data_IF_459108470434
#
_entry.id   IF_459108470434
#
_cell.length_a   1.000
_cell.length_b   1.000
_cell.length_c   1.000
_cell.angle_alpha   90.00
_cell.angle_beta   90.00
_cell.angle_gamma   90.00
#
_symmetry.space_group_name_H-M   'P 1'
#
loop_
_entity.id
_entity.type
_entity.pdbx_description
1 polymer ?
#
# COMPACT_ATOMS: atom_id res chain seq x y z
N UNK A 1 3.04 -14.38 -22.07
CA UNK A 1 3.57 -14.49 -20.40
C UNK A 1 2.62 -13.07 -20.10
N UNK A 2 1.48 -13.79 -18.89
CA UNK A 2 0.40 -12.31 -18.15
C UNK A 2 1.24 -11.71 -17.49
N UNK A 3 1.80 -10.48 -17.15
CA UNK A 3 2.37 -10.06 -16.00
C UNK A 3 1.73 -9.81 -15.30
N UNK A 4 2.18 -10.04 -13.47
CA UNK A 4 1.46 -10.19 -12.60
C UNK A 4 1.75 -8.85 -11.62
N UNK A 5 0.88 -8.52 -11.25
CA UNK A 5 1.64 -7.26 -10.00
C UNK A 5 2.28 -8.08 -9.03
N UNK A 6 3.21 -7.34 -7.85
CA UNK A 6 4.16 -7.74 -7.01
C UNK A 6 2.77 -8.60 -5.60
N UNK A 7 1.65 -7.91 -5.53
CA UNK A 7 0.33 -7.83 -5.26
C UNK A 7 0.25 -9.90 -5.53
N UNK A 8 -0.10 -9.88 -6.73
CA UNK A 8 -0.74 -11.29 -7.28
C UNK A 8 0.03 -12.16 -7.10
N UNK A 9 1.65 -11.56 -7.01
CA UNK A 9 2.63 -12.42 -7.03
C UNK A 9 2.91 -13.10 -5.54
N UNK A 10 2.77 -12.42 -4.58
CA UNK A 10 2.14 -12.77 -3.35
C UNK A 10 0.92 -13.69 -3.32
N UNK A 11 -0.26 -13.06 -3.42
CA UNK A 11 -0.95 -14.39 -3.42
C UNK A 11 -1.32 -15.52 -4.08
N UNK A 12 -0.59 -15.46 -5.11
CA UNK A 12 -0.61 -16.96 -5.75
C UNK A 12 0.75 -17.79 -5.48
N UNK A 13 1.79 -17.19 -4.80
CA UNK A 13 2.60 -18.05 -3.68
C UNK A 13 1.49 -18.57 -2.26
N UNK A 14 0.84 -18.10 -2.27
CA UNK A 14 -0.13 -18.84 -1.17
C UNK A 14 -1.07 -19.37 -1.77
N UNK A 15 -1.35 -20.10 -3.02
CA UNK A 15 -2.26 -20.50 -3.37
C UNK A 15 -3.51 -20.16 -3.47
N UNK A 16 -3.93 -18.85 -3.25
CA UNK A 16 -5.04 -18.32 -2.96
C UNK A 16 -5.33 -18.18 -3.92
N UNK A 17 -7.07 -17.66 -4.92
CA UNK A 17 -7.42 -17.13 -5.52
C UNK A 17 -8.20 -15.60 -5.03
N UNK A 18 -8.48 -14.89 -5.95
CA UNK A 18 -8.84 -13.43 -5.64
C UNK A 18 -10.31 -13.96 -4.86
N UNK A 19 -10.80 -14.45 -5.13
CA UNK A 19 -12.53 -14.76 -4.29
C UNK A 19 -11.53 -15.05 -2.74
N UNK A 20 -11.02 -15.80 -2.68
CA UNK A 20 -10.41 -16.34 -1.05
C UNK A 20 -10.06 -15.30 -0.29
N UNK A 21 -9.06 -14.49 -1.17
CA UNK A 21 -8.43 -13.17 -0.61
C UNK A 21 -10.19 -12.12 -0.12
N UNK A 22 -10.70 -11.57 -1.23
CA UNK A 22 -11.70 -10.61 -1.15
C UNK A 22 -12.81 -11.34 -0.01
N UNK A 23 -13.28 -12.92 0.03
CA UNK A 23 -14.36 -13.14 1.31
C UNK A 23 -13.43 -13.01 2.45
N UNK A 24 -12.20 -13.49 2.55
CA UNK A 24 -11.76 -13.45 4.05
C UNK A 24 -11.77 -11.87 4.61
N UNK A 25 -10.95 -10.87 3.66
CA UNK A 25 -11.17 -9.71 4.15
C UNK A 25 -12.62 -8.59 4.27
N UNK A 26 -13.70 -9.53 3.81
CA UNK A 26 -14.88 -9.19 3.66
C UNK A 26 -15.43 -8.12 2.85
N UNK A 27 -14.69 -8.01 1.73
CA UNK A 27 -15.06 -7.01 0.71
C UNK A 27 -15.47 -7.50 -1.12
N UNK A 28 -15.82 -7.01 -1.85
CA UNK A 28 -16.18 -7.48 -3.11
C UNK A 28 -14.49 -8.28 -3.48
N UNK A 29 -14.79 -9.18 -4.48
CA UNK A 29 -13.82 -9.95 -5.67
C UNK A 29 -13.46 -8.36 -6.43
N UNK A 30 -14.37 -7.72 -6.86
CA UNK A 30 -14.16 -6.54 -7.83
C UNK A 30 -13.45 -5.44 -7.06
N UNK A 31 -13.67 -4.90 -5.60
CA UNK A 31 -12.55 -4.53 -5.06
C UNK A 31 -11.42 -4.80 -4.98
N UNK A 32 -11.25 -6.50 -4.47
CA UNK A 32 -9.78 -6.51 -4.66
C UNK A 32 -9.08 -6.55 -5.89
N UNK A 33 -9.75 -7.06 -7.04
CA UNK A 33 -9.12 -7.10 -8.27
C UNK A 33 -8.19 -5.33 -8.64
N UNK A 34 -9.39 -4.34 -7.83
CA UNK A 34 -8.77 -2.78 -8.11
C UNK A 34 -7.49 -2.67 -7.19
N UNK A 35 -7.79 -2.88 -6.45
CA UNK A 35 -6.43 -3.20 -5.16
C UNK A 35 -5.35 -3.67 -5.72
N UNK A 36 -5.41 -5.30 -5.91
CA UNK A 36 -4.25 -6.19 -6.50
C UNK A 36 -3.90 -5.33 -7.94
N UNK A 37 -4.61 -4.76 -8.85
CA UNK A 37 -3.83 -3.44 -9.84
C UNK A 37 -3.32 -2.20 -9.26
N UNK A 38 -3.62 -1.96 -8.28
CA UNK A 38 -2.84 -0.43 -8.19
C UNK A 38 -4.02 0.66 -8.37
N UNK A 39 -5.39 0.49 -9.20
CA UNK A 39 -6.32 1.14 -9.42
C UNK A 39 -7.03 1.88 -8.01
N UNK A 40 -7.16 0.98 -6.96
CA UNK A 40 -7.46 1.49 -5.95
C UNK A 40 -6.50 1.86 -4.42
N UNK A 41 -6.80 2.49 -4.13
CA UNK A 41 -6.11 2.46 -2.63
C UNK A 41 -7.13 1.73 -1.55
N UNK A 42 -7.07 1.05 -0.47
CA UNK A 42 -7.81 0.28 -0.06
C UNK A 42 -7.76 1.10 1.46
N UNK A 43 -9.05 1.41 2.45
CA UNK A 43 -9.02 1.36 3.86
C UNK A 43 -8.05 0.54 4.59
N UNK A 44 -7.19 1.91 5.64
CA UNK A 44 -6.24 0.88 6.71
C UNK A 44 -6.87 -0.28 7.07
N UNK A 45 -8.27 -0.24 7.65
CA UNK A 45 -8.74 -1.42 7.76
C UNK A 45 -8.98 -3.09 7.25
N UNK A 46 -9.18 -2.51 5.59
CA UNK A 46 -9.25 -3.35 4.77
C UNK A 46 -7.68 -3.84 4.19
N UNK A 47 -6.74 -2.88 3.97
CA UNK A 47 -5.57 -3.02 4.10
C UNK A 47 -4.75 -4.36 4.75
N UNK A 48 -5.20 -4.13 6.14
CA UNK A 48 -4.80 -4.99 7.14
C UNK A 48 -5.02 -6.08 7.17
N UNK A 49 -6.78 -6.22 6.85
CA UNK A 49 -7.47 -7.74 6.66
C UNK A 49 -6.24 -8.75 5.45
N UNK A 50 -6.19 -7.70 4.32
CA UNK A 50 -5.72 -8.34 3.18
C UNK A 50 -4.12 -8.79 3.47
N UNK A 51 -3.18 -8.04 4.45
CA UNK A 51 -2.08 -8.22 4.68
C UNK A 51 -2.14 -9.90 5.49
N UNK A 52 -2.85 -9.39 6.22
CA UNK A 52 -3.14 -10.70 7.52
C UNK A 52 -3.54 -11.90 6.87
N UNK A 53 -4.20 -12.45 5.70
CA UNK A 53 -4.08 -12.91 4.80
C UNK A 53 -2.95 -13.51 4.11
N UNK A 54 -2.72 -12.63 3.65
CA UNK A 54 -1.22 -12.93 2.29
C UNK A 54 -0.32 -13.04 3.59
N UNK A 55 0.06 -13.04 4.32
CA UNK A 55 0.89 -13.36 5.15
C UNK A 55 2.11 -12.22 5.28
N UNK A 56 1.99 -11.27 5.24
CA UNK A 56 3.28 -9.86 4.80
C UNK A 56 2.32 -9.05 5.83
N UNK A 57 3.66 -8.44 6.20
CA UNK A 57 3.42 -6.95 6.85
C UNK A 57 2.38 -5.95 5.97
N UNK A 58 1.86 -5.00 6.81
CA UNK A 58 1.39 -3.60 5.83
C UNK A 58 2.44 -2.79 5.03
N UNK A 59 3.22 -3.25 5.49
CA UNK A 59 4.85 -1.99 5.03
C UNK A 59 4.85 -2.78 3.17
N UNK A 60 4.80 -4.06 3.38
CA UNK A 60 5.09 -4.75 2.03
C UNK A 60 4.30 -5.12 1.87
N UNK A 61 2.64 -4.71 1.91
CA UNK A 61 1.63 -4.74 1.14
C UNK A 61 1.44 -3.48 0.40
N UNK A 62 2.05 -2.45 0.82
CA UNK A 62 1.76 -0.68 0.13
C UNK A 62 2.99 -1.13 -0.39
N UNK A 63 3.98 -1.42 -0.63
CA UNK A 63 5.25 -1.81 -1.37
C UNK A 63 5.12 -2.68 -2.86
N UNK A 64 4.30 -3.64 -2.08
CA UNK A 64 3.32 -4.50 -3.34
C UNK A 64 2.35 -3.93 -4.33
N UNK A 65 1.80 -2.83 -3.81
CA UNK A 65 0.47 -2.14 -4.55
C UNK A 65 1.76 -0.70 -5.26
N UNK A 66 2.95 -0.44 -4.96
CA UNK A 66 3.48 0.58 -5.40
C UNK A 66 3.25 2.06 -5.01
N UNK A 67 2.56 2.25 -4.11
CA UNK A 67 1.64 3.60 -3.97
C UNK A 67 2.65 4.33 -2.43
N UNK A 68 4.02 3.62 -2.18
CA UNK A 68 5.03 4.00 -1.39
C UNK A 68 5.97 5.48 -1.82
N UNK A 69 5.61 5.51 -3.48
CA UNK A 69 6.09 7.17 -3.90
C UNK A 69 5.66 7.94 -3.68
N UNK A 70 6.26 8.41 -2.59
CA UNK A 70 6.23 9.60 -2.30
C UNK A 70 6.05 10.97 -3.33
N UNK A 71 4.79 11.23 -3.28
CA UNK A 71 4.57 12.70 -4.35
C UNK A 71 4.61 13.46 -3.52
N UNK A 72 5.76 14.24 -3.63
CA UNK A 72 6.18 15.24 -2.74
C UNK A 72 5.15 16.73 -2.69
N UNK A 73 4.83 17.05 -4.37
CA UNK A 73 3.65 17.91 -4.23
C UNK A 73 2.39 17.80 -3.98
N UNK A 74 1.78 16.30 -4.03
CA UNK A 74 0.75 16.20 -3.15
C UNK A 74 0.81 16.46 -1.50
N UNK A 75 1.58 16.43 -0.95
CA UNK A 75 1.85 16.67 0.84
C UNK A 75 1.90 17.62 0.76
N UNK A 76 2.93 18.28 0.17
CA UNK A 76 2.85 19.95 0.43
C UNK A 76 1.97 20.89 -0.10
N UNK A 77 0.96 20.48 -0.88
CA UNK A 77 -0.63 20.92 -1.48
C UNK A 77 -1.78 20.67 0.08
N UNK A 78 -1.39 19.77 0.57
CA UNK A 78 -2.13 19.26 2.12
C UNK A 78 -1.81 19.29 3.53
N UNK A 79 -0.79 20.41 3.42
CA UNK A 79 -0.04 20.98 4.24
C UNK A 79 0.78 19.68 5.31
N UNK A 80 0.70 18.52 4.88
CA UNK A 80 1.29 17.28 6.01
C UNK A 80 2.60 17.36 5.42
N UNK A 81 3.71 17.83 6.10
CA UNK A 81 5.39 17.63 6.01
C UNK A 81 5.85 16.54 6.76
N UNK A 82 6.52 15.85 6.43
CA UNK A 82 7.03 14.39 7.21
C UNK A 82 8.17 15.24 8.27
N UNK A 83 7.90 14.83 9.65
CA UNK A 83 9.04 14.97 10.61
C UNK A 83 10.54 15.45 10.01
N UNK A 84 10.87 14.28 9.55
CA UNK A 84 12.18 14.17 9.23
C UNK A 84 12.25 15.69 8.30
N UNK A 85 11.61 16.06 7.22
CA UNK A 85 11.90 17.10 6.98
C UNK A 85 11.96 18.25 7.52
N UNK A 86 11.66 18.37 8.79
CA UNK A 86 11.44 19.61 9.85
C UNK A 86 12.32 19.30 10.59
N UNK A 87 13.27 18.59 10.61
CA UNK A 87 14.43 18.41 11.27
C UNK A 87 15.63 19.22 10.78
N UNK A 88 15.85 19.64 9.87
CA UNK A 88 17.27 19.78 9.14
C UNK A 88 17.19 21.28 8.90
N UNK A 89 16.09 22.35 9.39
CA UNK A 89 15.82 23.78 9.04
C UNK A 89 16.47 24.69 10.02
N UNK A 90 16.75 23.70 11.52
CA UNK A 90 17.19 24.72 12.51
C UNK A 90 18.96 24.67 12.92
N UNK A 91 19.54 24.23 12.40
CA UNK A 91 20.95 24.19 12.51
C UNK A 91 21.95 24.32 11.75
N UNK A 92 21.38 25.78 10.69
CA UNK A 92 22.15 26.63 9.54
C UNK A 92 21.93 28.28 10.13
N UNK A 93 22.21 28.83 11.69
CA UNK A 93 22.23 30.28 12.33
C UNK A 93 22.88 29.91 13.44
N UNK A 94 24.36 29.58 13.42
CA UNK A 94 25.34 30.15 14.36
C UNK A 94 26.85 29.62 14.15
N UNK A 95 26.90 31.18 12.99
CA UNK A 95 28.11 31.55 13.07
C UNK A 95 28.21 32.58 12.86
#
# INVERSE_FOLDING_TARGET
>A
MKQYSKLAEIRISKGLIQKDVAQAAGVTRAFYTQVENGTRVPSLKAAKAMADILGVSLDVFFDALGVTKWNSNVMMKKGLTPRSLISNSSKEVMT
#
